data_IF_291414762675
#
_entry.id   IF_291414762675
#
_cell.length_a   1.000
_cell.length_b   1.000
_cell.length_c   1.000
_cell.angle_alpha   90.00
_cell.angle_beta   90.00
_cell.angle_gamma   90.00
#
_symmetry.space_group_name_H-M   'P 1'
#
loop_
_entity.id
_entity.type
_entity.pdbx_description
1 polymer ?
#
# COMPACT_ATOMS: atom_id res chain seq x y z
N UNK A 1 -8.47 -4.77 3.53
CA UNK A 1 -8.66 -5.19 4.46
C UNK A 1 -8.28 -6.73 4.49
N UNK A 2 -7.30 -7.17 4.99
CA UNK A 2 -6.66 -8.74 5.12
C UNK A 2 -7.19 -8.94 6.25
N UNK A 3 -7.22 -8.49 7.26
CA UNK A 3 -6.73 -9.20 8.60
C UNK A 3 -8.73 -8.87 9.59
N UNK A 4 -9.44 -8.23 8.95
CA UNK A 4 -10.66 -8.14 9.08
C UNK A 4 -11.85 -8.99 8.21
N UNK A 5 -11.32 -9.73 7.23
CA UNK A 5 -11.71 -10.63 6.61
C UNK A 5 -11.63 -11.69 6.49
N UNK A 6 -10.39 -11.91 7.04
CA UNK A 6 -9.64 -13.35 6.96
C UNK A 6 -8.69 -13.52 8.43
N UNK A 7 -9.27 -13.46 9.23
CA UNK A 7 -8.08 -13.10 10.77
C UNK A 7 -7.22 -14.54 10.35
N UNK A 8 -7.62 -15.97 10.19
CA UNK A 8 -7.12 -16.83 10.38
C UNK A 8 -5.53 -16.56 9.16
N UNK A 9 -6.24 -16.63 8.21
CA UNK A 9 -5.15 -16.37 6.87
C UNK A 9 -4.44 -15.45 7.02
N UNK A 10 -4.63 -14.32 8.31
CA UNK A 10 -3.69 -13.24 8.70
C UNK A 10 -2.63 -13.85 9.65
N UNK A 11 -2.93 -14.33 10.42
CA UNK A 11 -2.14 -15.06 11.19
C UNK A 11 -1.01 -15.67 11.10
N UNK A 12 -1.51 -17.16 9.86
CA UNK A 12 -0.95 -17.64 9.13
C UNK A 12 0.35 -16.89 8.46
N UNK A 13 0.41 -15.98 7.45
CA UNK A 13 0.82 -14.95 6.65
C UNK A 13 2.05 -14.45 7.82
N UNK A 14 1.96 -13.96 9.19
CA UNK A 14 2.39 -13.47 10.03
C UNK A 14 3.85 -14.86 10.57
N UNK A 15 3.23 -15.56 10.08
CA UNK A 15 4.15 -16.91 10.49
C UNK A 15 5.31 -17.14 9.18
N UNK A 16 5.10 -16.52 8.33
CA UNK A 16 5.99 -16.48 7.20
C UNK A 16 7.08 -15.21 7.19
N UNK A 17 6.56 -14.08 8.04
CA UNK A 17 7.56 -13.17 7.90
C UNK A 17 8.98 -13.87 8.77
N UNK A 18 9.75 -14.34 8.22
CA UNK A 18 10.76 -15.12 9.33
C UNK A 18 12.29 -14.33 8.66
N UNK A 19 13.34 -14.15 9.06
CA UNK A 19 14.22 -13.92 8.67
C UNK A 19 15.38 -15.48 7.93
N UNK A 20 15.64 -14.46 6.61
CA UNK A 20 15.83 -15.67 5.94
C UNK A 20 17.65 -16.04 6.20
N UNK A 21 17.42 -17.00 6.96
CA UNK A 21 19.15 -17.32 7.45
C UNK A 21 19.79 -17.61 6.48
N UNK A 22 20.31 -17.82 5.38
CA UNK A 22 21.38 -17.50 4.39
C UNK A 22 21.80 -16.23 4.13
N UNK A 23 21.10 -15.25 4.06
CA UNK A 23 21.42 -13.90 3.70
C UNK A 23 21.31 -12.54 4.83
N UNK A 24 20.28 -12.83 5.95
CA UNK A 24 20.14 -12.36 7.06
C UNK A 24 18.67 -11.19 6.39
N UNK A 25 18.13 -11.47 5.29
CA UNK A 25 17.20 -10.45 4.90
C UNK A 25 15.86 -11.00 5.47
N UNK A 26 15.24 -10.00 5.47
CA UNK A 26 13.83 -9.94 6.14
C UNK A 26 12.58 -9.69 5.11
N UNK A 27 11.76 -10.85 4.72
CA UNK A 27 10.82 -10.27 3.91
C UNK A 27 9.48 -10.21 4.83
N UNK A 28 8.63 -9.05 4.25
CA UNK A 28 7.20 -8.59 4.73
C UNK A 28 6.32 -8.22 4.29
N UNK A 29 5.14 -8.99 3.97
CA UNK A 29 3.89 -8.77 2.74
C UNK A 29 3.67 -7.52 2.49
N UNK A 30 3.83 -6.57 3.57
CA UNK A 30 4.13 -5.57 3.37
C UNK A 30 4.97 -4.28 3.57
N UNK A 31 5.23 -3.42 2.28
CA UNK A 31 6.88 -2.75 2.29
C UNK A 31 6.79 -1.97 3.59
N UNK A 32 8.03 -2.26 3.80
CA UNK A 32 8.87 -0.76 4.96
C UNK A 32 8.39 -1.25 6.63
N UNK A 33 6.95 -2.36 6.52
CA UNK A 33 6.59 -2.79 7.89
C UNK A 33 6.03 -4.35 7.88
N UNK A 34 6.05 -4.90 9.13
CA UNK A 34 5.67 -6.20 9.27
C UNK A 34 4.22 -6.36 9.48
N UNK A 35 3.60 -7.46 9.20
CA UNK A 35 2.38 -7.73 9.31
C UNK A 35 1.76 -7.63 11.32
N UNK A 36 3.01 -7.82 11.79
CA UNK A 36 2.69 -7.30 13.44
C UNK A 36 2.98 -5.99 13.91
N UNK A 37 3.48 -4.77 13.12
CA UNK A 37 3.22 -3.34 13.21
C UNK A 37 2.35 -3.04 12.40
N UNK A 38 1.50 -3.50 11.41
CA UNK A 38 0.42 -3.15 11.03
C UNK A 38 -1.00 -3.42 11.32
N UNK A 39 -0.44 -4.68 12.94
CA UNK A 39 -1.51 -4.91 13.21
C UNK A 39 -2.18 -4.13 14.34
N UNK A 40 -1.31 -3.28 14.85
CA UNK A 40 -1.55 -2.45 16.46
C UNK A 40 -2.71 -1.78 16.12
N UNK A 41 -3.31 -0.80 16.98
CA UNK A 41 -4.77 -0.19 16.46
C UNK A 41 -4.32 1.26 16.21
N UNK A 42 -3.40 1.62 16.72
CA UNK A 42 -2.95 3.28 15.88
C UNK A 42 -2.46 2.83 14.68
N UNK A 43 -1.54 2.13 14.01
CA UNK A 43 -1.47 1.99 12.64
C UNK A 43 -3.04 1.67 11.86
N UNK A 44 -3.78 0.68 12.75
CA UNK A 44 -4.48 0.65 11.65
C UNK A 44 -5.99 1.63 11.70
N UNK A 45 -5.86 2.60 12.59
CA UNK A 45 -6.88 3.59 12.63
C UNK A 45 -6.50 4.43 11.64
N UNK A 46 -5.15 4.79 11.69
CA UNK A 46 -3.92 5.67 10.80
C UNK A 46 -4.20 5.18 9.81
N UNK A 47 -4.26 4.38 8.96
CA UNK A 47 -4.28 3.23 7.52
C UNK A 47 -5.37 3.84 7.24
N UNK A 48 -6.54 3.79 7.95
CA UNK A 48 -8.23 3.61 7.62
C UNK A 48 -8.29 5.27 7.07
N UNK A 49 -7.78 6.08 8.39
CA UNK A 49 -7.71 7.54 8.08
C UNK A 49 -7.62 7.93 6.51
N UNK A 50 -5.87 7.74 6.65
CA UNK A 50 -5.70 8.39 5.03
C UNK A 50 -6.12 7.29 3.70
N UNK A 51 -6.66 6.28 3.74
CA UNK A 51 -7.67 5.45 2.70
C UNK A 51 -8.84 6.74 2.68
N UNK A 52 -9.92 6.94 3.93
CA UNK A 52 -10.74 7.89 3.63
C UNK A 52 -10.13 9.41 3.17
N UNK A 53 -9.29 9.82 3.90
CA UNK A 53 -8.86 11.25 3.31
C UNK A 53 -8.42 10.79 1.58
N UNK A 54 -7.80 10.04 0.77
CA UNK A 54 -7.83 9.66 -0.29
C UNK A 54 -9.01 9.19 -1.65
N UNK A 55 -9.82 8.44 -0.74
CA UNK A 55 -10.84 8.29 -1.18
C UNK A 55 -12.14 9.50 -1.52
N UNK A 56 -11.64 10.43 -0.54
CA UNK A 56 -12.16 11.47 -0.66
C UNK A 56 -11.75 12.79 -1.61
N UNK A 57 -10.35 13.01 -1.96
CA UNK A 57 -9.51 13.25 -2.79
C UNK A 57 -10.13 12.76 -4.11
N UNK A 58 -9.81 11.86 -4.12
CA UNK A 58 -10.41 10.79 -5.37
C UNK A 58 -11.80 11.72 -6.38
N UNK A 59 -12.99 11.44 -4.91
CA UNK A 59 -14.02 11.85 -5.08
C UNK A 59 -14.16 13.10 -5.51
N UNK A 60 -13.44 14.28 -5.29
CA UNK A 60 -13.41 15.48 -5.32
C UNK A 60 -12.79 15.83 -7.01
N UNK A 61 -12.03 14.72 -7.67
CA UNK A 61 -11.61 14.97 -8.46
C UNK A 61 -12.51 14.64 -9.94
N UNK A 62 -13.62 13.83 -9.36
CA UNK A 62 -14.01 13.18 -10.40
C UNK A 62 -14.92 14.42 -11.42
N UNK A 63 -14.44 15.06 -11.94
CA UNK A 63 -14.57 15.73 -13.50
C UNK A 63 -14.54 15.11 -14.35
N UNK A 64 -15.54 15.19 -15.70
CA UNK A 64 -15.48 14.81 -17.19
C UNK A 64 -14.32 14.67 -17.82
N UNK A 65 -13.19 14.50 -16.56
CA UNK A 65 -12.04 14.87 -17.33
C UNK A 65 -11.53 13.39 -18.44
N UNK A 66 -11.02 13.56 -19.76
CA UNK A 66 -10.40 12.57 -21.09
C UNK A 66 -9.61 11.49 -19.67
N UNK A 67 -9.53 10.34 -20.38
CA UNK A 67 -8.29 9.46 -19.79
C UNK A 67 -7.15 9.61 -19.46
N UNK A 68 -6.52 10.36 -20.79
CA UNK A 68 -5.22 11.02 -20.59
C UNK A 68 -5.34 12.02 -19.65
N UNK A 69 -5.95 13.19 -19.17
CA UNK A 69 -5.69 13.84 -18.24
C UNK A 69 -5.92 13.82 -17.12
N UNK A 70 -5.95 12.43 -16.69
CA UNK A 70 -6.39 11.77 -15.52
C UNK A 70 -4.67 11.25 -15.29
N UNK A 71 -4.64 10.63 -16.16
CA UNK A 71 -3.00 9.52 -15.77
C UNK A 71 -1.69 10.74 -16.09
N UNK A 72 -2.04 11.93 -17.12
CA UNK A 72 -0.92 13.09 -16.84
C UNK A 72 -1.22 14.18 -15.42
N UNK A 73 -2.14 13.89 -14.59
CA UNK A 73 -2.10 14.42 -13.35
C UNK A 73 -1.27 13.36 -12.44
N UNK A 74 -1.75 12.44 -12.41
CA UNK A 74 -1.15 11.01 -11.59
C UNK A 74 0.40 11.44 -11.59
N UNK A 75 0.99 11.67 -12.82
CA UNK A 75 2.49 11.58 -12.84
C UNK A 75 3.05 12.69 -12.15
N UNK A 76 2.31 14.08 -12.21
CA UNK A 76 2.42 15.08 -11.69
C UNK A 76 2.34 15.79 -10.75
N UNK A 77 1.53 14.82 -9.39
CA UNK A 77 1.59 15.51 -8.23
C UNK A 77 2.79 14.15 -7.73
N UNK A 78 3.46 15.19 -6.80
CA UNK A 78 4.41 14.79 -6.48
C UNK A 78 4.20 13.72 -5.15
N UNK A 79 4.84 12.65 -5.14
CA UNK A 79 5.12 11.22 -4.45
C UNK A 79 3.90 11.10 -3.48
N UNK A 80 3.69 9.81 -3.77
CA UNK A 80 3.05 8.23 -3.16
C UNK A 80 4.20 8.17 -2.07
N UNK A 81 4.23 8.19 -1.05
CA UNK A 81 4.96 7.65 -0.05
C UNK A 81 4.16 5.94 -0.03
N UNK A 82 3.79 5.50 -0.80
CA UNK A 82 3.67 4.19 -1.26
C UNK A 82 4.63 3.62 -2.39
N UNK A 83 5.81 2.99 -2.17
CA UNK A 83 6.68 2.57 -3.13
C UNK A 83 6.35 1.97 -3.39
N UNK A 84 4.33 1.25 -3.40
CA UNK A 84 3.97 -0.02 -4.37
C UNK A 84 3.30 0.71 -5.76
N UNK A 85 2.87 2.17 -5.93
CA UNK A 85 2.22 3.10 -6.77
C UNK A 85 3.73 2.88 -8.03
N UNK A 86 4.80 3.03 -7.71
CA UNK A 86 5.68 3.01 -8.69
C UNK A 86 6.04 1.67 -9.87
N UNK A 87 5.35 2.62 -10.50
CA UNK A 87 5.15 1.29 -12.16
C UNK A 87 6.03 1.17 -12.79
N UNK A 88 6.72 -0.59 -12.80
CA UNK A 88 7.64 -0.89 -12.86
C UNK A 88 8.20 -0.55 -14.36
N UNK A 89 9.36 0.37 -14.29
CA UNK A 89 9.94 1.34 -15.62
C UNK A 89 10.75 0.00 -16.66
N UNK A 90 10.40 -0.78 -16.71
CA UNK A 90 11.17 -2.03 -17.35
C UNK A 90 11.01 -1.96 -19.08
N UNK A 91 9.54 -1.65 -18.89
CA UNK A 91 9.47 -0.85 -20.63
C UNK A 91 9.61 0.39 -20.73
N UNK A 92 10.17 1.19 -20.51
CA UNK A 92 10.68 2.20 -20.76
C UNK A 92 12.47 2.40 -21.22
N UNK A 93 12.87 1.10 -21.22
CA UNK A 93 14.41 1.44 -21.18
C UNK A 93 15.30 0.54 -23.00
#
# INVERSE_FOLDING_TARGET
>A
KLKETHPDLYEKAKEYEVPFEKTGNFFTWSQGESLAELEQPERMAQIKRDHALRVERMAQRKDNSTLIAVFSELDSTEAPDDDDDQGCLVCSL
#
